data_IF_036205810853
#
_entry.id   IF_036205810853
#
_cell.length_a   1.000
_cell.length_b   1.000
_cell.length_c   1.000
_cell.angle_alpha   90.00
_cell.angle_beta   90.00
_cell.angle_gamma   90.00
#
_symmetry.space_group_name_H-M   'P 1'
#
loop_
_entity.id
_entity.type
_entity.pdbx_description
1 polymer ?
#
# COMPACT_ATOMS: atom_id res chain seq x y z
N UNK A 1 13.36 1.78 8.76
CA UNK A 1 12.35 1.52 9.71
C UNK A 1 11.31 2.90 10.42
N UNK A 2 10.06 2.59 10.76
CA UNK A 2 9.61 3.29 11.23
C UNK A 2 9.05 2.92 12.15
N UNK A 3 9.29 3.36 13.60
CA UNK A 3 8.97 3.17 14.84
C UNK A 3 7.49 3.45 15.50
N UNK A 4 7.39 2.64 16.35
CA UNK A 4 6.21 2.34 17.06
C UNK A 4 5.18 4.35 17.58
N UNK A 5 4.18 4.57 17.59
CA UNK A 5 3.72 5.72 17.65
C UNK A 5 4.34 6.88 16.95
N UNK A 6 4.75 6.40 15.85
CA UNK A 6 5.09 7.13 14.75
C UNK A 6 3.85 7.61 13.68
N UNK A 7 3.18 6.84 13.11
CA UNK A 7 2.15 6.84 12.00
C UNK A 7 0.71 6.76 12.86
N UNK A 8 -0.05 7.47 12.41
CA UNK A 8 -1.23 7.64 12.30
C UNK A 8 -2.24 8.45 11.32
N UNK A 9 -2.67 6.49 10.40
CA UNK A 9 -3.22 6.70 9.21
C UNK A 9 -4.44 6.95 9.20
N UNK A 10 -5.36 7.09 10.16
CA UNK A 10 -6.85 8.11 10.06
C UNK A 10 -6.92 9.08 9.47
N UNK A 11 -5.53 10.43 10.03
CA UNK A 11 -5.39 11.66 9.90
C UNK A 11 -5.26 11.65 7.89
N UNK A 12 -5.37 10.80 7.29
CA UNK A 12 -5.52 10.73 5.62
C UNK A 12 -6.68 10.98 5.49
N UNK A 13 -7.69 10.59 6.58
CA UNK A 13 -9.07 10.82 6.23
C UNK A 13 -9.74 12.11 6.61
N UNK A 14 -8.78 12.88 7.55
CA UNK A 14 -9.16 14.39 8.45
C UNK A 14 -9.66 14.02 9.45
N UNK A 15 -8.96 12.56 10.22
CA UNK A 15 -9.52 12.00 11.62
C UNK A 15 -8.27 12.13 12.17
N UNK A 16 -8.78 13.03 13.10
CA UNK A 16 -7.29 12.90 14.53
C UNK A 16 -7.75 11.69 15.49
N UNK A 17 -6.82 10.50 15.57
CA UNK A 17 -6.65 9.36 16.15
C UNK A 17 -5.37 9.69 17.29
N UNK A 18 -5.39 8.58 18.07
CA UNK A 18 -3.74 8.25 18.62
C UNK A 18 -3.30 7.75 17.70
N UNK A 19 -1.77 7.87 17.63
CA UNK A 19 -1.56 6.77 16.76
C UNK A 19 -1.48 5.50 16.92
N UNK A 20 -0.93 4.72 15.52
CA UNK A 20 -0.88 3.46 15.48
C UNK A 20 -0.08 2.43 16.18
N UNK A 21 -0.55 1.25 16.60
CA UNK A 21 0.15 0.50 17.22
C UNK A 21 0.88 -0.58 16.60
N UNK A 22 1.81 -0.02 15.90
CA UNK A 22 2.64 -0.85 14.94
C UNK A 22 3.91 -0.07 14.67
N UNK A 23 4.66 -0.76 14.07
CA UNK A 23 6.43 -0.59 13.87
C UNK A 23 6.62 -0.90 12.21
N UNK A 24 7.15 -0.51 11.73
CA UNK A 24 7.35 -1.09 10.32
C UNK A 24 8.67 -0.90 9.69
N UNK A 25 9.26 -1.98 8.61
CA UNK A 25 10.33 -2.08 7.89
C UNK A 25 9.90 -1.21 6.43
N UNK A 26 10.09 -0.88 6.30
CA UNK A 26 9.88 -0.48 4.41
C UNK A 26 11.23 -0.49 3.62
N UNK A 27 11.06 -1.07 2.27
CA UNK A 27 12.10 -0.51 1.03
C UNK A 27 10.93 -0.29 0.07
N UNK A 28 11.84 0.30 -0.68
CA UNK A 28 11.44 1.05 -2.31
C UNK A 28 12.23 0.29 -3.31
N UNK A 29 12.04 0.68 -4.54
CA UNK A 29 12.28 0.14 -5.66
C UNK A 29 14.16 -0.64 -5.37
N UNK A 30 13.75 -1.55 -6.10
CA UNK A 30 15.47 -2.10 -6.02
C UNK A 30 16.32 -2.10 -7.53
N UNK A 31 14.98 -1.46 -8.35
CA UNK A 31 15.62 -0.85 -9.53
C UNK A 31 15.63 0.37 -9.72
N UNK A 32 16.81 1.69 -9.47
CA UNK A 32 17.18 2.76 -10.18
C UNK A 32 16.96 2.72 -11.42
N UNK A 33 16.48 3.46 -12.19
CA UNK A 33 16.23 3.83 -13.79
C UNK A 33 17.25 4.62 -13.95
N UNK A 34 18.11 4.24 -15.15
CA UNK A 34 19.69 5.05 -15.81
C UNK A 34 18.74 6.03 -16.33
N UNK A 35 19.94 7.09 -15.93
CA UNK A 35 19.91 8.80 -16.52
C UNK A 35 19.59 10.01 -15.42
N UNK A 36 19.11 10.76 -15.99
CA UNK A 36 18.99 11.98 -15.10
C UNK A 36 17.35 11.50 -14.89
N UNK A 37 17.37 11.36 -13.28
CA UNK A 37 16.30 11.38 -12.24
C UNK A 37 15.73 12.58 -12.11
N UNK A 38 14.52 13.23 -12.37
CA UNK A 38 13.98 14.18 -11.39
C UNK A 38 14.74 13.95 -9.54
N UNK A 39 15.07 14.83 -8.89
CA UNK A 39 15.59 15.44 -7.56
C UNK A 39 14.54 14.78 -6.92
N UNK A 40 13.61 15.00 -7.25
CA UNK A 40 12.42 14.81 -6.12
C UNK A 40 12.04 12.99 -6.63
N UNK A 41 12.09 12.67 -7.58
CA UNK A 41 12.00 10.95 -7.35
C UNK A 41 12.48 10.26 -6.56
N UNK A 42 14.51 10.80 -6.94
CA UNK A 42 15.31 9.78 -6.51
C UNK A 42 15.24 10.34 -4.58
N UNK A 43 14.86 11.37 -3.99
CA UNK A 43 14.91 11.71 -2.98
C UNK A 43 13.40 10.98 -2.37
N UNK A 44 12.50 11.26 -2.91
CA UNK A 44 10.98 10.40 -2.11
C UNK A 44 11.05 8.40 -2.48
N UNK A 45 11.18 8.19 -3.79
CA UNK A 45 11.47 6.41 -3.51
C UNK A 45 12.22 5.90 -4.48
N UNK A 46 13.89 6.56 -4.82
CA UNK A 46 14.76 5.82 -5.25
C UNK A 46 15.70 5.52 -4.27
N UNK A 47 15.88 6.45 -3.08
CA UNK A 47 17.06 6.10 -2.52
C UNK A 47 17.06 4.46 -1.88
N UNK A 48 18.46 4.09 -1.31
CA UNK A 48 18.73 2.85 -1.38
C UNK A 48 17.89 2.42 0.02
N UNK A 49 17.63 1.23 0.16
CA UNK A 49 16.96 0.50 1.33
C UNK A 49 18.10 0.28 2.10
N UNK A 50 18.02 1.02 3.24
CA UNK A 50 19.24 0.82 4.46
C UNK A 50 18.76 -0.89 4.77
N UNK A 51 19.02 -1.65 4.73
CA UNK A 51 19.05 -2.69 5.47
C UNK A 51 19.72 -3.42 6.53
N UNK A 52 18.83 -3.93 7.56
CA UNK A 52 19.88 -4.52 8.83
C UNK A 52 21.26 -5.39 8.42
N UNK A 53 22.23 -5.44 9.86
CA UNK A 53 22.89 -6.48 9.32
C UNK A 53 22.39 -7.62 10.15
N UNK A 54 21.51 -8.43 9.80
CA UNK A 54 21.04 -9.79 9.81
C UNK A 54 21.03 -10.61 8.93
N UNK A 55 21.94 -11.82 8.80
CA UNK A 55 22.36 -12.85 8.26
C UNK A 55 20.79 -13.22 7.33
N UNK A 56 21.20 -13.03 5.60
CA UNK A 56 20.11 -13.84 5.04
C UNK A 56 18.45 -12.82 4.47
N UNK A 57 18.68 -11.54 5.36
CA UNK A 57 17.41 -10.23 5.84
C UNK A 57 17.33 -10.13 3.95
N UNK A 58 18.62 -9.25 3.59
CA UNK A 58 18.72 -8.93 2.62
C UNK A 58 18.54 -9.38 1.53
N UNK A 59 18.82 -11.00 1.29
CA UNK A 59 18.40 -11.92 0.37
C UNK A 59 17.20 -12.69 0.44
N UNK A 60 16.72 -12.56 1.30
CA UNK A 60 15.05 -12.92 1.12
C UNK A 60 13.75 -11.53 0.69
N UNK A 61 14.32 -10.58 1.32
CA UNK A 61 13.48 -9.36 0.88
C UNK A 61 13.92 -8.93 -0.52
N UNK A 62 15.00 -8.94 -0.92
CA UNK A 62 14.91 -8.85 -2.38
C UNK A 62 14.37 -10.02 -3.58
N UNK A 63 14.30 -11.04 -2.93
CA UNK A 63 13.97 -12.08 -3.80
C UNK A 63 12.47 -12.14 -3.71
N UNK A 64 12.00 -11.98 -2.66
CA UNK A 64 10.29 -11.53 -2.37
C UNK A 64 9.94 -10.49 -2.70
N UNK A 65 10.62 -9.32 -2.93
CA UNK A 65 10.15 -8.34 -3.28
C UNK A 65 10.44 -8.53 -5.44
N UNK A 66 11.14 -9.48 -5.71
CA UNK A 66 11.23 -9.22 -7.06
C UNK A 66 9.66 -10.43 -7.93
N UNK A 67 9.56 -11.52 -7.06
CA UNK A 67 8.04 -12.42 -7.00
C UNK A 67 6.65 -10.93 -6.97
N UNK A 68 6.82 -10.43 -6.16
CA UNK A 68 5.65 -9.28 -5.98
C UNK A 68 5.52 -8.28 -6.72
N UNK A 69 6.77 -8.11 -7.82
CA UNK A 69 6.79 -7.12 -8.49
C UNK A 69 5.92 -7.89 -9.88
N UNK A 70 6.79 -9.33 -10.50
CA UNK A 70 6.07 -10.16 -11.19
C UNK A 70 4.52 -10.35 -10.91
N UNK A 71 3.94 -10.79 -9.62
CA UNK A 71 2.91 -11.49 -9.32
C UNK A 71 2.15 -9.41 -9.88
N UNK A 72 2.69 -8.61 -9.19
CA UNK A 72 1.66 -7.46 -9.42
C UNK A 72 1.34 -7.11 -10.81
N UNK A 73 2.34 -7.36 -12.03
CA UNK A 73 2.34 -7.17 -13.34
C UNK A 73 1.23 -7.86 -13.99
N UNK A 74 1.01 -9.46 -13.22
CA UNK A 74 0.35 -10.53 -13.68
C UNK A 74 -1.14 -9.89 -13.17
N UNK A 75 -1.37 -9.26 -12.08
CA UNK A 75 -2.71 -8.65 -11.79
C UNK A 75 -3.06 -7.50 -12.58
N UNK A 76 -2.49 -6.96 -12.60
CA UNK A 76 -2.44 -5.55 -13.76
C UNK A 76 -3.02 -6.00 -15.26
N UNK A 77 -2.22 -7.00 -15.67
CA UNK A 77 -2.59 -7.47 -17.01
C UNK A 77 -4.04 -8.52 -16.69
N UNK A 78 -4.79 -9.33 -15.98
CA UNK A 78 -6.06 -9.60 -15.72
C UNK A 78 -6.84 -7.98 -15.49
N UNK A 79 -6.51 -6.85 -14.54
CA UNK A 79 -7.23 -5.61 -14.74
C UNK A 79 -7.83 -5.08 -15.78
N UNK A 80 -6.62 -5.28 -16.39
CA UNK A 80 -6.98 -4.84 -18.30
C UNK A 80 -7.80 -4.97 -19.01
N UNK A 81 -7.95 -6.94 -18.43
CA UNK A 81 -8.92 -7.29 -19.34
C UNK A 81 -10.59 -7.14 -18.48
N UNK A 82 -10.66 -7.34 -17.18
CA UNK A 82 -11.66 -6.97 -16.64
C UNK A 82 -12.14 -5.81 -16.73
N UNK A 83 -11.45 -5.00 -17.41
CA UNK A 83 -11.49 -3.36 -18.13
C UNK A 83 -12.33 -3.27 -19.44
N UNK A 84 -12.40 -4.33 -19.94
CA UNK A 84 -11.95 -4.50 -21.42
C UNK A 84 -11.07 -3.22 -22.08
N UNK A 85 -10.42 -3.74 -21.65
CA UNK A 85 -8.95 -2.83 -22.04
C UNK A 85 -7.92 -4.01 -23.27
N UNK A 86 -7.08 -3.79 -23.87
CA UNK A 86 -6.43 -4.68 -24.28
C UNK A 86 -4.74 -4.95 -23.13
N UNK A 87 -4.86 -6.09 -23.16
CA UNK A 87 -4.34 -7.27 -22.59
C UNK A 87 -3.48 -6.76 -21.29
N UNK A 88 -1.99 -5.78 -22.60
CA UNK A 88 -0.65 -5.35 -21.96
C UNK A 88 -1.05 -3.31 -21.75
N UNK A 89 -2.15 -2.96 -21.62
CA UNK A 89 -2.94 -1.77 -21.34
C UNK A 89 -2.04 -1.09 -20.78
N UNK A 90 -1.51 -1.19 -19.34
CA UNK A 90 -0.90 -0.88 -17.91
C UNK A 90 0.35 -0.91 -18.07
N UNK A 91 0.96 -2.10 -19.14
CA UNK A 91 2.70 -2.28 -19.10
C UNK A 91 3.07 -1.03 -19.41
N UNK A 92 2.98 -0.17 -20.05
CA UNK A 92 3.99 1.02 -20.39
C UNK A 92 3.79 2.32 -19.25
N UNK A 93 3.12 2.35 -18.34
CA UNK A 93 3.20 3.07 -16.92
C UNK A 93 4.26 2.26 -15.86
N UNK A 94 4.48 0.99 -16.22
CA UNK A 94 4.70 0.61 -15.12
C UNK A 94 6.43 -0.41 -15.45
N UNK A 95 7.25 0.36 -16.14
CA UNK A 95 8.38 0.25 -16.73
C UNK A 95 9.40 -0.37 -15.41
N UNK A 96 9.37 1.01 -14.42
CA UNK A 96 10.49 1.43 -13.39
C UNK A 96 9.11 1.88 -12.39
N UNK A 97 8.50 0.76 -12.09
CA UNK A 97 7.29 0.80 -11.04
C UNK A 97 8.18 1.50 -9.67
N UNK A 98 7.37 2.65 -8.79
CA UNK A 98 7.98 3.17 -7.61
C UNK A 98 7.05 2.15 -6.72
N UNK A 99 7.17 1.00 -6.42
CA UNK A 99 6.71 -0.02 -5.98
C UNK A 99 7.32 0.55 -4.21
N UNK A 100 7.06 -0.18 -3.38
CA UNK A 100 7.59 -0.25 -1.84
C UNK A 100 7.09 -1.54 -1.18
N UNK A 101 7.66 -2.17 -0.74
CA UNK A 101 7.12 -3.53 0.28
C UNK A 101 7.80 -2.92 1.79
N UNK A 102 6.55 -3.16 2.91
CA UNK A 102 6.25 -3.33 3.91
C UNK A 102 6.06 -4.21 4.57
N UNK A 103 7.10 -4.52 5.70
CA UNK A 103 6.92 -5.91 6.63
C UNK A 103 6.34 -4.83 8.24
N UNK A 104 4.92 -5.26 8.21
CA UNK A 104 4.50 -4.43 9.33
C UNK A 104 4.57 -5.74 10.77
N UNK A 105 4.87 -5.31 12.28
CA UNK A 105 4.35 -5.56 12.97
C UNK A 105 3.96 -4.95 13.75
N UNK A 106 2.59 -5.65 14.46
CA UNK A 106 1.51 -5.45 15.35
C UNK A 106 1.79 -5.66 16.86
N UNK A 107 2.62 -5.13 17.65
CA UNK A 107 2.69 -5.33 19.24
C UNK A 107 1.93 -6.75 19.84
N UNK A 108 1.75 -7.33 20.59
CA UNK A 108 0.47 -7.66 21.79
C UNK A 108 -0.11 -6.56 22.15
N UNK A 109 -1.30 -6.44 22.44
CA UNK A 109 -2.45 -5.48 23.25
C UNK A 109 -2.19 -5.89 24.15
N UNK A 110 -2.13 -6.22 25.44
CA UNK A 110 -2.16 -6.66 26.96
C UNK A 110 -3.44 -5.51 27.79
N UNK A 111 -3.00 -3.59 27.16
CA UNK A 111 -3.72 -2.88 27.71
C UNK A 111 -3.58 -1.96 26.33
N UNK A 112 -5.09 -2.23 25.87
CA UNK A 112 -5.87 -1.09 24.97
C UNK A 112 -5.95 0.26 25.87
N UNK A 113 -5.19 1.19 26.45
CA UNK A 113 -5.77 2.37 27.13
C UNK A 113 -6.81 3.20 26.73
N UNK A 114 -6.66 3.34 25.37
CA UNK A 114 -7.45 4.42 24.47
C UNK A 114 -8.68 3.68 23.39
N UNK A 115 -9.99 3.75 23.83
CA UNK A 115 -11.06 3.22 23.17
C UNK A 115 -10.91 3.29 21.47
N UNK A 116 -10.48 4.21 21.00
CA UNK A 116 -10.24 4.68 19.66
C UNK A 116 -8.87 4.10 18.88
N UNK A 117 -7.61 3.40 20.02
CA UNK A 117 -6.37 3.63 18.96
C UNK A 117 -6.43 1.92 18.41
N UNK A 118 -6.46 2.15 17.36
CA UNK A 118 -6.41 0.88 16.33
C UNK A 118 -5.00 0.42 15.93
N UNK A 119 -4.36 -0.77 15.67
CA UNK A 119 -3.30 -0.81 15.34
C UNK A 119 -2.87 -0.74 13.62
N UNK A 120 -3.80 -0.11 12.99
CA UNK A 120 -4.11 0.55 11.73
C UNK A 120 -5.48 1.40 11.86
N UNK A 121 -5.34 2.90 11.67
CA UNK A 121 -6.24 3.24 11.99
C UNK A 121 -7.24 3.60 10.62
N UNK A 122 -8.41 3.85 10.13
CA UNK A 122 -8.94 3.86 8.78
C UNK A 122 -8.75 4.36 7.77
N UNK A 123 -8.29 4.02 6.85
CA UNK A 123 -7.27 4.78 5.94
C UNK A 123 -7.53 3.67 4.63
N UNK A 124 -7.21 4.05 3.21
CA UNK A 124 -7.16 3.39 1.91
C UNK A 124 -5.79 3.92 1.11
N UNK A 125 -5.69 2.67 0.80
CA UNK A 125 -4.13 2.87 0.10
C UNK A 125 -3.80 3.70 -1.20
N UNK A 126 -2.77 3.98 -1.49
CA UNK A 126 -2.72 5.55 -2.36
C UNK A 126 -2.34 5.29 -3.97
N UNK A 127 -2.01 3.87 -3.78
CA UNK A 127 -1.62 3.53 -5.24
C UNK A 127 -2.85 2.64 -6.33
N UNK A 128 -2.12 2.18 -7.16
CA UNK A 128 -2.78 1.11 -7.98
C UNK A 128 -3.30 -0.20 -7.26
N UNK A 129 -2.92 -0.87 -6.69
CA UNK A 129 -3.22 -2.21 -5.86
C UNK A 129 -2.16 -2.48 -4.80
N UNK A 130 -2.84 -3.18 -3.60
CA UNK A 130 -1.96 -3.25 -2.48
C UNK A 130 -1.72 -4.77 -2.81
N UNK A 131 -0.84 -5.28 -2.53
CA UNK A 131 -0.54 -7.20 -2.42
C UNK A 131 -0.31 -7.14 -1.05
N UNK A 132 -1.78 -8.13 0.29
CA UNK A 132 -1.18 -8.15 1.99
C UNK A 132 -1.21 -10.01 1.92
N UNK A 133 -0.02 -9.89 2.32
CA UNK A 133 -0.05 -11.41 2.76
C UNK A 133 -0.17 -11.32 4.22
N UNK A 134 -0.93 -11.24 4.80
CA UNK A 134 -1.70 -11.79 5.97
C UNK A 134 -0.76 -13.11 7.05
N UNK A 135 -0.40 -12.86 8.43
CA UNK A 135 0.14 -13.58 9.38
C UNK A 135 -0.92 -14.76 9.26
N UNK A 136 -0.63 -15.94 9.05
CA UNK A 136 -1.83 -17.47 9.14
C UNK A 136 -2.50 -17.29 10.43
N UNK A 137 -4.23 -17.34 10.40
CA UNK A 137 -4.58 -17.56 11.80
C UNK A 137 -5.03 -15.80 12.66
N UNK A 138 -4.42 -14.61 11.71
CA UNK A 138 -4.05 -13.65 12.50
C UNK A 138 -5.67 -12.95 12.12
N UNK A 139 -6.17 -11.92 13.42
CA UNK A 139 -7.48 -11.18 12.94
C UNK A 139 -7.39 -9.82 13.11
N UNK A 140 -8.27 -8.67 13.03
CA UNK A 140 -8.25 -7.45 13.01
C UNK A 140 -8.64 -6.82 12.04
N UNK A 141 -8.09 -7.31 10.80
CA UNK A 141 -8.18 -6.23 9.45
C UNK A 141 -9.65 -6.59 9.00
N UNK A 142 -10.42 -5.15 8.66
CA UNK A 142 -11.74 -4.87 8.77
C UNK A 142 -11.68 -4.14 7.41
N UNK A 143 -12.88 -4.44 6.28
CA UNK A 143 -13.22 -3.10 5.39
C UNK A 143 -14.52 -2.59 5.35
N UNK A 144 -14.65 -1.55 5.23
CA UNK A 144 -15.77 -0.52 5.30
C UNK A 144 -16.68 -0.67 3.84
N UNK A 145 -17.83 -1.45 3.72
CA UNK A 145 -19.21 -1.55 2.76
C UNK A 145 -20.42 -1.50 3.65
N UNK A 146 -21.29 -0.96 3.08
CA UNK A 146 -22.51 -1.08 3.07
C UNK A 146 -22.72 -0.18 4.72
N UNK A 147 -21.65 1.00 4.86
CA UNK A 147 -22.04 1.50 6.13
C UNK A 147 -21.62 0.89 7.19
N UNK A 148 -21.11 -0.61 6.86
CA UNK A 148 -20.84 -1.85 8.12
C UNK A 148 -19.14 -2.15 7.91
N UNK A 149 -18.48 -2.09 9.28
CA UNK A 149 -17.15 -2.51 9.25
C UNK A 149 -17.04 -4.12 9.06
N UNK A 150 -16.56 -4.99 8.24
CA UNK A 150 -17.00 -6.39 7.85
C UNK A 150 -15.37 -6.89 8.25
N UNK A 151 -15.08 -7.67 8.84
CA UNK A 151 -13.98 -8.83 9.05
C UNK A 151 -13.39 -9.61 8.03
N UNK A 152 -12.22 -9.32 7.88
CA UNK A 152 -11.41 -10.03 6.29
C UNK A 152 -10.73 -11.06 6.96
N UNK A 153 -10.65 -11.94 7.07
CA UNK A 153 -10.06 -13.03 7.89
C UNK A 153 -9.12 -13.59 7.04
N UNK A 154 -7.85 -14.31 7.13
CA UNK A 154 -6.84 -14.77 6.18
C UNK A 154 -7.32 -16.21 5.62
N UNK A 155 -7.13 -16.01 4.62
CA UNK A 155 -7.45 -17.73 4.44
C UNK A 155 -5.61 -18.09 3.74
N UNK A 156 -5.86 -19.50 4.26
CA UNK A 156 -4.42 -20.35 4.22
C UNK A 156 -4.14 -20.11 2.17
N UNK A 157 -2.41 -19.72 2.33
CA UNK A 157 -2.54 -19.77 1.12
C UNK A 157 -3.02 -18.57 0.35
N UNK A 158 -3.32 -17.99 0.62
CA UNK A 158 -3.78 -16.62 -0.33
C UNK A 158 -3.27 -15.54 0.08
N UNK A 159 -3.21 -14.53 -0.88
CA UNK A 159 -2.85 -13.13 -0.55
C UNK A 159 -4.43 -12.18 -0.51
N UNK A 160 -4.88 -11.36 0.20
CA UNK A 160 -5.46 -10.12 -0.10
C UNK A 160 -5.24 -8.92 -1.11
N UNK A 161 -5.91 -8.77 -1.91
CA UNK A 161 -5.86 -8.17 -3.09
C UNK A 161 -6.95 -6.53 -2.67
N UNK A 162 -6.39 -5.40 -2.93
CA UNK A 162 -6.94 -4.12 -2.92
C UNK A 162 -6.84 -3.30 -3.72
N UNK A 163 -7.43 -2.68 -4.56
CA UNK A 163 -7.38 -1.49 -4.89
C UNK A 163 -6.88 -0.26 -4.40
N UNK A 164 -6.22 1.20 -4.80
CA UNK A 164 -5.59 1.81 -4.08
C UNK A 164 -6.23 3.34 -4.79
N UNK A 165 -6.45 4.46 -4.39
CA UNK A 165 -6.65 5.68 -5.14
C UNK A 165 -6.50 6.38 -6.42
N UNK A 166 -5.42 5.36 -6.61
CA UNK A 166 -4.55 6.17 -8.22
C UNK A 166 -5.35 5.06 -8.74
N UNK A 167 -5.78 3.86 -8.34
CA UNK A 167 -6.95 2.64 -9.55
C UNK A 167 -7.73 3.50 -9.82
N UNK A 168 -8.53 3.91 -8.50
CA UNK A 168 -10.07 4.34 -8.61
C UNK A 168 -9.94 5.72 -9.29
N UNK A 169 -9.15 6.80 -9.56
CA UNK A 169 -8.86 7.24 -10.31
C UNK A 169 -8.86 7.03 -11.96
N UNK A 170 -7.73 6.32 -11.88
CA UNK A 170 -7.81 5.65 -13.44
C UNK A 170 -8.87 4.83 -13.71
N UNK A 171 -9.63 4.11 -12.96
CA UNK A 171 -11.30 3.44 -13.42
C UNK A 171 -12.01 4.69 -13.72
N UNK A 172 -12.42 6.06 -13.42
CA UNK A 172 -12.87 6.88 -13.64
C UNK A 172 -13.79 6.61 -12.18
N UNK A 173 -13.58 5.95 -11.03
CA UNK A 173 -14.17 5.30 -9.96
C UNK A 173 -15.38 4.58 -10.47
N UNK A 174 -14.91 3.71 -11.28
CA UNK A 174 -15.89 2.24 -11.73
C UNK A 174 -15.57 1.21 -10.36
N UNK A 175 -14.28 1.56 -10.30
CA UNK A 175 -13.60 0.19 -9.05
C UNK A 175 -13.12 1.57 -7.77
N UNK A 176 -13.16 1.29 -6.26
CA UNK A 176 -13.41 1.85 -5.34
C UNK A 176 -12.25 1.34 -4.46
N UNK A 177 -11.63 3.09 -3.84
CA UNK A 177 -10.61 2.53 -3.03
C UNK A 177 -11.25 1.62 -1.46
N UNK A 178 -11.14 0.85 -1.39
CA UNK A 178 -11.35 0.53 -0.21
C UNK A 178 -10.77 0.63 1.19
N UNK A 179 -11.73 1.49 1.82
CA UNK A 179 -11.32 2.06 3.40
C UNK A 179 -11.20 0.73 4.62
N UNK A 180 -10.21 0.71 4.79
CA UNK A 180 -10.06 -0.42 5.63
C UNK A 180 -9.29 -0.46 7.09
N UNK A 181 -9.15 -1.03 7.67
CA UNK A 181 -8.28 -0.76 9.37
C UNK A 181 -8.05 -2.28 9.80
N UNK A 182 -6.97 -1.95 10.77
CA UNK A 182 -6.78 -3.00 11.38
C UNK A 182 -6.82 -2.86 13.32
N UNK A 183 -7.90 -3.07 13.73
CA UNK A 183 -8.72 -3.21 14.99
C UNK A 183 -7.56 -3.94 16.08
N UNK A 184 -7.65 -2.90 17.26
CA UNK A 184 -6.96 -3.23 18.54
C UNK A 184 -8.14 -3.71 19.20
N UNK A 185 -8.01 -5.21 19.75
CA UNK A 185 -8.61 -5.36 20.86
C UNK A 185 -8.15 -5.80 21.77
N UNK A 186 -8.09 -5.98 23.63
CA UNK A 186 -7.15 -6.66 24.45
C UNK A 186 -6.92 -7.69 24.56
N UNK A 187 -5.80 -8.21 24.89
CA UNK A 187 -5.04 -9.15 25.05
C UNK A 187 -5.30 -10.18 23.29
N UNK A 188 -4.77 -9.04 22.50
CA UNK A 188 -4.35 -9.93 21.01
C UNK A 188 -3.22 -9.98 21.25
N UNK A 189 -2.51 -11.51 20.73
CA UNK A 189 -1.10 -11.81 20.14
C UNK A 189 -0.69 -10.93 19.51
N UNK A 190 0.78 -10.93 18.75
CA UNK A 190 1.53 -9.71 18.35
C UNK A 190 0.93 -10.83 16.84
N UNK A 191 1.19 -9.61 15.57
CA UNK A 191 0.54 -9.92 14.30
C UNK A 191 1.86 -9.52 13.77
N UNK A 192 1.95 -10.41 12.63
CA UNK A 192 3.18 -9.76 10.98
C UNK A 192 2.03 -9.67 9.79
N UNK A 193 2.58 -9.01 8.72
CA UNK A 193 1.84 -8.57 7.46
C UNK A 193 2.78 -8.55 6.78
N UNK A 194 3.10 -8.74 5.41
CA UNK A 194 4.11 -8.25 4.76
C UNK A 194 3.09 -7.60 3.64
N UNK A 195 3.05 -6.36 3.02
CA UNK A 195 1.79 -5.38 2.55
C UNK A 195 3.16 -4.88 0.75
N UNK A 196 2.87 -5.39 -0.23
CA UNK A 196 3.76 -4.80 -1.16
C UNK A 196 2.72 -3.80 -2.05
N UNK A 197 2.82 -2.39 -2.09
CA UNK A 197 2.05 -1.23 -2.58
C UNK A 197 2.66 -1.18 -4.22
N UNK A 198 1.85 -1.77 -5.12
CA UNK A 198 1.94 -1.63 -6.69
C UNK A 198 1.81 0.22 -6.82
N UNK A 199 2.64 0.42 -7.38
CA UNK A 199 2.69 2.12 -7.92
C UNK A 199 3.21 2.17 -9.61
N UNK A 200 2.50 2.60 -10.20
CA UNK A 200 3.70 2.74 -11.40
C UNK A 200 4.79 3.72 -11.76
N UNK A 201 5.09 4.18 -12.40
CA UNK A 201 6.60 4.65 -13.18
C UNK A 201 6.38 6.33 -12.65
N UNK A 202 7.37 6.95 -11.76
CA UNK A 202 7.24 8.08 -11.11
C UNK A 202 6.50 9.30 -11.98
N UNK A 203 6.73 9.09 -13.29
CA UNK A 203 6.51 10.08 -14.31
C UNK A 203 5.12 9.90 -14.75
N UNK A 204 4.80 8.69 -14.75
CA UNK A 204 3.48 8.02 -15.21
C UNK A 204 2.29 8.70 -15.45
N UNK A 205 1.65 9.36 -16.24
CA UNK A 205 0.89 9.98 -16.58
C UNK A 205 -0.71 9.40 -16.55
N UNK A 206 -1.44 9.47 -15.06
CA UNK A 206 -2.82 8.91 -15.02
C UNK A 206 -3.74 9.30 -15.76
N UNK A 207 -4.52 9.24 -16.46
CA UNK A 207 -5.77 9.33 -17.46
C UNK A 207 -6.87 8.73 -16.86
N UNK A 208 -7.75 9.07 -16.62
CA UNK A 208 -8.94 8.37 -16.84
C UNK A 208 -9.38 7.83 -17.84
N UNK A 209 -9.54 6.49 -17.68
CA UNK A 209 -9.82 5.52 -18.64
C UNK A 209 -10.88 5.69 -19.42
N UNK A 210 -12.15 6.32 -18.36
CA UNK A 210 -13.19 6.24 -19.13
C UNK A 210 -13.69 7.21 -18.99
N UNK A 211 -14.02 8.24 -19.96
CA UNK A 211 -14.63 9.22 -20.01
C UNK A 211 -15.35 10.28 -19.20
N UNK A 212 -14.79 11.11 -18.25
CA UNK A 212 -14.98 11.89 -16.84
C UNK A 212 -14.96 13.35 -17.65
N UNK A 213 -15.82 14.05 -17.50
CA UNK A 213 -14.89 15.58 -18.46
C UNK A 213 -14.76 16.53 -16.99
N UNK A 214 -14.88 15.83 -16.15
CA UNK A 214 -14.34 16.63 -14.84
C UNK A 214 -13.31 16.23 -14.16
N UNK A 215 -12.47 15.01 -14.75
CA UNK A 215 -11.37 13.99 -13.54
C UNK A 215 -10.25 14.60 -14.63
N UNK A 216 -9.33 15.09 -14.24
CA UNK A 216 -7.91 15.72 -14.46
C UNK A 216 -7.10 14.29 -13.78
N UNK A 217 -6.18 14.31 -15.19
CA UNK A 217 -4.89 13.72 -15.25
C UNK A 217 -4.40 13.70 -14.02
N UNK A 218 -3.16 13.40 -13.41
CA UNK A 218 -2.14 13.42 -12.34
C UNK A 218 -1.13 12.51 -12.65
N UNK A 219 0.20 12.95 -12.08
CA UNK A 219 1.47 12.39 -12.60
C UNK A 219 1.12 11.58 -11.18
N UNK A 220 1.40 9.84 -11.34
CA UNK A 220 1.60 8.67 -10.47
C UNK A 220 2.81 9.54 -8.91
N UNK A 221 3.92 9.76 -8.99
CA UNK A 221 4.78 10.18 -7.99
C UNK A 221 4.02 11.53 -7.16
N UNK A 222 4.09 12.41 -7.89
CA UNK A 222 3.76 13.40 -6.92
C UNK A 222 2.33 13.48 -6.43
N UNK A 223 1.44 13.12 -7.29
CA UNK A 223 0.57 12.17 -6.34
C UNK A 223 0.62 11.81 -5.03
N UNK A 224 1.29 10.70 -5.39
CA UNK A 224 1.74 9.53 -3.89
C UNK A 224 2.19 10.44 -3.25
N UNK A 225 3.64 11.19 -3.53
CA UNK A 225 4.20 12.14 -2.71
C UNK A 225 3.32 13.41 -1.73
N UNK A 226 1.92 13.65 -2.71
CA UNK A 226 1.35 14.53 -1.86
C UNK A 226 0.14 13.60 -0.96
N UNK A 227 0.06 12.69 -1.23
CA UNK A 227 -1.20 11.95 -0.02
C UNK A 227 0.03 11.54 1.28
N UNK A 228 1.59 11.12 1.03
CA UNK A 228 2.35 10.99 2.11
C UNK A 228 2.15 12.26 3.05
N UNK A 229 2.23 13.79 2.45
CA UNK A 229 2.62 14.95 3.36
C UNK A 229 1.31 15.36 3.72
N UNK A 230 0.54 14.56 3.14
CA UNK A 230 -0.93 15.06 4.46
C UNK A 230 -0.88 14.22 5.56
N UNK A 231 -0.27 13.10 5.48
CA UNK A 231 -0.30 12.02 6.36
C UNK A 231 0.88 11.94 7.55
N UNK A 232 1.85 12.41 7.47
CA UNK A 232 3.24 12.59 8.05
C UNK A 232 3.25 14.08 9.15
N UNK A 233 3.37 14.01 10.42
CA UNK A 233 3.09 15.15 11.19
C UNK A 233 4.48 14.99 11.55
#
# INVERSE_FOLDING_TARGET
WIGPNKEALAASKGVKTPPDLKESFNGGPLNIPLGVLDKQAYEFCYQPTLFPEIKGFKEAWISYYREMEILAKEIMTVFAVALGLETHYFNKFINHPISALRALNYPPTQNVKKLEQHRAGAHTDYGSLTILLPEPGSVGLQIFKNGKWLNVPPTKDCFIINIGDLMELWTSKRWVSTLHRVVAKVNQPRRLSLAFFHQPDWDAEIKPIFNKPLMKSVKSGPYLMKKFLSTSH
#
